data_IF_632656466470
#
_entry.id   IF_632656466470
#
_cell.length_a   1.000
_cell.length_b   1.000
_cell.length_c   1.000
_cell.angle_alpha   90.00
_cell.angle_beta   90.00
_cell.angle_gamma   90.00
#
_symmetry.space_group_name_H-M   'P 1'
#
loop_
_entity.id
_entity.type
_entity.pdbx_description
1 polymer ?
#
# COMPACT_ATOMS: atom_id res chain seq x y z
N UNK A 1 6.75 14.42 1.87
CA UNK A 1 7.31 13.71 0.78
C UNK A 1 6.00 12.79 0.61
N UNK A 2 5.07 12.86 1.46
CA UNK A 2 3.47 12.29 1.06
C UNK A 2 2.62 13.34 0.42
N UNK A 3 3.01 14.48 0.90
CA UNK A 3 2.10 15.56 -0.06
C UNK A 3 2.42 15.71 -1.51
N UNK A 4 3.95 15.10 -1.89
CA UNK A 4 4.35 15.00 -3.37
C UNK A 4 3.38 13.86 -4.17
N UNK A 5 3.45 12.77 -3.49
CA UNK A 5 2.45 11.57 -3.81
C UNK A 5 0.85 12.04 -3.69
N UNK A 6 0.14 12.62 -3.37
CA UNK A 6 -0.97 13.13 -2.93
C UNK A 6 -0.99 14.09 -4.57
N UNK A 7 -0.40 15.34 -4.57
CA UNK A 7 0.04 15.99 -5.77
C UNK A 7 -0.34 14.96 -6.97
N UNK A 8 1.02 14.27 -7.06
CA UNK A 8 0.64 12.80 -8.14
C UNK A 8 -0.70 12.61 -8.50
N UNK A 9 -1.15 11.95 -7.56
CA UNK A 9 -2.18 11.60 -7.79
C UNK A 9 -3.62 11.89 -8.26
N UNK A 10 -3.42 13.52 -7.63
CA UNK A 10 -4.18 14.49 -7.79
C UNK A 10 -4.37 14.69 -9.63
N UNK A 11 -3.65 14.87 -10.08
CA UNK A 11 -3.11 14.60 -11.85
C UNK A 11 -3.58 13.33 -12.77
N UNK A 12 -2.99 12.26 -11.93
CA UNK A 12 -2.94 11.08 -12.40
C UNK A 12 -3.72 9.87 -11.47
N UNK A 13 -4.26 8.86 -12.42
CA UNK A 13 -4.82 7.53 -11.81
C UNK A 13 -3.56 6.80 -10.71
N UNK A 14 -2.10 6.75 -10.99
CA UNK A 14 -1.38 6.35 -10.01
C UNK A 14 -0.24 7.20 -10.29
N UNK A 15 0.80 6.62 -9.40
CA UNK A 15 2.25 7.64 -9.12
C UNK A 15 2.66 8.43 -10.28
N UNK A 16 2.70 7.31 -11.33
CA UNK A 16 3.30 7.85 -12.42
C UNK A 16 2.56 8.33 -14.06
N UNK A 17 1.29 7.86 -13.70
CA UNK A 17 0.73 8.46 -15.03
C UNK A 17 -0.99 7.48 -15.04
N UNK A 18 -1.45 7.28 -16.09
CA UNK A 18 -2.83 6.64 -15.88
C UNK A 18 -2.95 5.43 -15.90
N UNK A 19 -1.44 4.01 -15.88
CA UNK A 19 -1.77 3.44 -15.76
C UNK A 19 -0.70 2.76 -14.43
N UNK A 20 -1.03 1.78 -13.64
CA UNK A 20 -0.42 1.06 -12.19
C UNK A 20 0.89 0.99 -13.07
N UNK A 21 1.89 1.46 -12.08
CA UNK A 21 3.44 1.04 -12.63
C UNK A 21 4.06 0.05 -11.65
N UNK A 22 5.64 -0.19 -12.11
CA UNK A 22 6.52 -0.44 -11.35
C UNK A 22 7.01 0.22 -9.90
N UNK A 23 6.57 1.85 -10.02
CA UNK A 23 6.73 2.82 -9.32
C UNK A 23 5.97 3.08 -8.34
N UNK A 24 4.57 2.66 -8.66
CA UNK A 24 3.61 2.47 -7.77
C UNK A 24 3.50 1.13 -6.92
N UNK A 25 3.96 0.02 -7.16
CA UNK A 25 4.45 -1.29 -6.99
C UNK A 25 5.37 -1.25 -5.52
N UNK A 26 6.94 0.32 -5.86
CA UNK A 26 7.68 -0.06 -4.76
C UNK A 26 7.36 1.36 -4.08
N UNK A 27 6.79 2.05 -4.42
CA UNK A 27 6.27 2.99 -3.14
C UNK A 27 5.38 2.44 -2.29
N UNK A 28 4.37 1.87 -2.40
CA UNK A 28 3.62 1.03 -1.56
C UNK A 28 3.98 0.46 -0.22
N UNK A 29 5.04 -0.42 -0.23
CA UNK A 29 5.50 -0.84 0.74
C UNK A 29 5.59 0.30 1.92
N UNK A 30 6.57 1.44 1.60
CA UNK A 30 6.36 2.33 2.33
C UNK A 30 5.44 3.30 2.93
N UNK A 31 4.60 3.55 2.13
CA UNK A 31 3.34 4.41 2.61
C UNK A 31 2.61 3.87 3.23
N UNK A 32 2.34 1.99 3.46
CA UNK A 32 1.90 1.12 3.96
C UNK A 32 2.64 1.32 5.66
N UNK A 33 3.56 0.98 5.42
CA UNK A 33 4.11 1.00 6.77
C UNK A 33 4.11 2.13 7.92
N UNK A 34 4.71 3.39 7.06
CA UNK A 34 4.07 4.81 7.21
C UNK A 34 2.74 4.79 8.26
N UNK A 35 1.69 5.14 7.47
CA UNK A 35 0.01 4.66 7.46
C UNK A 35 -0.33 3.72 9.06
N UNK A 36 0.60 2.67 8.88
CA UNK A 36 0.61 1.58 9.97
C UNK A 36 1.17 2.06 11.29
N UNK A 37 2.16 3.05 11.07
CA UNK A 37 2.81 3.14 12.41
C UNK A 37 1.90 4.48 13.15
N UNK A 38 0.40 4.92 12.65
CA UNK A 38 0.01 5.87 13.23
C UNK A 38 -1.52 6.01 12.37
N UNK A 39 -2.24 5.07 12.50
CA UNK A 39 -3.15 4.94 11.50
C UNK A 39 -4.35 6.04 11.73
N UNK A 40 -4.49 6.69 12.84
CA UNK A 40 -5.61 7.48 13.17
C UNK A 40 -5.12 8.73 12.65
N UNK A 41 -3.79 8.96 12.79
CA UNK A 41 -3.25 9.88 12.34
C UNK A 41 -2.88 10.16 10.70
N UNK A 42 -2.86 9.46 9.88
CA UNK A 42 -2.67 9.21 8.49
C UNK A 42 -3.91 9.24 8.11
N UNK A 43 -5.42 9.15 8.76
CA UNK A 43 -6.43 8.91 8.70
C UNK A 43 -6.65 10.27 8.36
N UNK A 44 -6.54 11.53 9.06
CA UNK A 44 -6.61 12.68 9.86
C UNK A 44 -5.78 13.38 8.74
N UNK A 45 -5.41 12.87 8.24
CA UNK A 45 -4.04 13.88 7.17
C UNK A 45 -5.25 14.60 5.63
N UNK A 46 -5.10 15.67 5.45
CA UNK A 46 -6.01 16.02 4.32
C UNK A 46 -5.24 15.40 2.81
N UNK A 47 -5.22 14.20 2.92
CA UNK A 47 -4.52 13.07 1.45
C UNK A 47 -5.15 12.13 0.78
N UNK A 48 -6.66 12.77 0.66
CA UNK A 48 -7.27 11.74 0.19
C UNK A 48 -7.09 10.91 -1.04
N UNK A 49 -6.35 11.78 -2.40
CA UNK A 49 -5.92 10.69 -3.31
C UNK A 49 -5.08 9.79 -3.04
N UNK A 50 -4.39 10.21 -2.06
CA UNK A 50 -3.34 9.26 -1.51
C UNK A 50 -4.08 7.69 -0.39
N UNK A 51 -4.92 8.30 0.44
CA UNK A 51 -5.88 7.49 1.00
C UNK A 51 -6.07 6.46 0.08
N UNK A 52 -7.06 7.17 -0.52
CA UNK A 52 -7.71 6.08 -1.71
C UNK A 52 -6.62 5.32 -2.85
N UNK A 53 -5.62 5.49 -2.77
CA UNK A 53 -4.62 4.85 -3.79
C UNK A 53 -3.84 3.36 -2.54
N UNK A 54 -4.00 4.25 -1.42
CA UNK A 54 -3.64 2.98 -0.64
C UNK A 54 -4.46 1.70 -0.33
N UNK A 55 -5.85 2.39 -0.23
CA UNK A 55 -6.78 1.64 0.03
C UNK A 55 -7.28 0.05 -0.95
N UNK A 56 -6.82 1.19 -2.47
CA UNK A 56 -6.91 0.21 -3.91
C UNK A 56 -5.95 -0.85 -4.18
N UNK A 57 -5.18 -0.62 -3.17
CA UNK A 57 -3.75 -1.30 -3.55
C UNK A 57 -3.79 -2.53 -2.01
N UNK A 58 -4.21 -2.18 -0.82
CA UNK A 58 -4.03 -2.89 0.30
C UNK A 58 -5.93 -4.05 0.00
N UNK A 59 -6.69 -3.22 -0.27
CA UNK A 59 -8.27 -4.22 -0.80
C UNK A 59 -7.71 -5.16 -2.86
N UNK A 60 -6.36 -5.03 -3.03
CA UNK A 60 -6.24 -5.74 -4.61
C UNK A 60 -6.38 -7.19 -3.95
N UNK A 61 -7.42 -7.66 -5.09
CA UNK A 61 -6.75 -9.39 -4.96
C UNK A 61 -5.46 -10.00 -5.20
N UNK A 62 -4.67 -9.41 -5.93
CA UNK A 62 -3.07 -9.64 -6.00
C UNK A 62 -2.51 -9.74 -4.35
N UNK A 63 -2.73 -8.32 -3.37
CA UNK A 63 -2.29 -7.90 -2.44
C UNK A 63 -2.75 -8.99 -1.28
N UNK A 64 -4.14 -9.41 -1.27
CA UNK A 64 -4.46 -10.50 -0.50
C UNK A 64 -4.43 -11.94 -0.66
N UNK A 65 -3.96 -12.07 -2.12
CA UNK A 65 -3.47 -13.51 -2.06
C UNK A 65 -2.29 -13.83 -1.52
N UNK A 66 -1.20 -12.76 -1.54
CA UNK A 66 0.41 -12.39 -1.23
C UNK A 66 0.06 -12.76 0.17
N UNK A 67 -0.61 -11.91 1.09
CA UNK A 67 -0.73 -11.69 2.32
C UNK A 67 -1.47 -12.76 2.91
N UNK A 68 -1.93 -13.48 2.41
CA UNK A 68 -2.41 -15.30 3.11
C UNK A 68 -1.63 -15.78 3.50
N UNK A 69 -1.13 -15.95 4.78
CA UNK A 69 0.14 -16.55 5.64
C UNK A 69 -0.09 -18.23 5.19
N UNK A 70 0.81 -18.16 4.81
CA UNK A 70 1.03 -19.89 4.10
C UNK A 70 1.95 -20.66 5.50
N UNK A 71 1.04 -20.83 6.36
CA UNK A 71 0.72 -22.03 7.06
C UNK A 71 2.08 -22.54 6.35
N UNK A 72 3.26 -22.87 6.52
CA UNK A 72 4.18 -23.49 6.18
C UNK A 72 5.76 -23.45 7.08
N UNK A 73 5.55 -23.83 8.43
CA UNK A 73 6.53 -23.93 9.46
C UNK A 73 6.22 -24.92 10.93
N UNK A 74 5.13 -25.33 10.30
CA UNK A 74 4.55 -26.22 11.59
C UNK A 74 4.79 -27.83 11.73
N UNK A 75 5.49 -28.07 10.77
CA UNK A 75 6.39 -29.66 10.84
C UNK A 75 7.33 -29.42 10.59
N UNK A 76 8.41 -29.69 11.98
CA UNK A 76 9.55 -30.39 11.67
C UNK A 76 9.70 -30.43 13.34
N UNK A 77 8.75 -30.60 14.37
CA UNK A 77 9.38 -31.39 15.70
C UNK A 77 10.51 -32.71 15.35
N UNK A 78 11.58 -32.49 15.61
CA UNK A 78 12.88 -33.78 15.05
C UNK A 78 12.42 -35.07 15.38
N UNK A 79 13.50 -36.01 14.75
CA UNK A 79 13.87 -37.43 15.22
C UNK A 79 14.10 -36.70 16.01
#
# INVERSE_FOLDING_TARGET
FLQKLEEQLTDHRYLLGEHLSYGDIAIFPFVRQFANTDVDWFQSQPLPKLQGWLDARVNSTLFLGIMAKHRRWLLDPAP
#
